data_IF_570036536329
#
_entry.id   IF_570036536329
#
_cell.length_a   1.000
_cell.length_b   1.000
_cell.length_c   1.000
_cell.angle_alpha   90.00
_cell.angle_beta   90.00
_cell.angle_gamma   90.00
#
_symmetry.space_group_name_H-M   'P 1'
#
loop_
_entity.id
_entity.type
_entity.pdbx_description
1 polymer ?
#
# COMPACT_ATOMS: atom_id res chain seq x y z
N UNK A 1 -26.70 -15.31 -8.38
CA UNK A 1 -27.22 -13.61 -8.33
C UNK A 1 -27.27 -12.93 -6.64
N UNK A 2 -26.44 -11.82 -7.00
CA UNK A 2 -25.97 -10.86 -7.96
C UNK A 2 -24.36 -10.62 -8.03
N UNK A 3 -23.66 -10.73 -8.86
CA UNK A 3 -22.63 -9.83 -8.78
C UNK A 3 -22.73 -8.15 -8.50
N UNK A 4 -21.75 -7.81 -7.79
CA UNK A 4 -21.51 -6.28 -7.82
C UNK A 4 -20.18 -5.78 -7.21
N UNK A 5 -19.14 -6.29 -7.60
CA UNK A 5 -17.70 -5.14 -7.32
C UNK A 5 -18.14 -4.31 -7.88
N UNK A 6 -19.01 -3.21 -7.66
CA UNK A 6 -19.41 -1.87 -8.33
C UNK A 6 -18.06 -0.99 -8.38
N UNK A 7 -16.99 -0.77 -9.59
CA UNK A 7 -15.87 0.23 -9.60
C UNK A 7 -16.48 1.17 -8.76
N UNK A 8 -15.24 1.82 -8.10
CA UNK A 8 -15.18 3.36 -7.35
C UNK A 8 -16.23 4.04 -7.82
N UNK A 9 -16.26 4.29 -9.09
CA UNK A 9 -17.45 4.91 -9.91
C UNK A 9 -18.81 5.34 -9.66
N UNK A 10 -19.21 4.00 -9.58
CA UNK A 10 -20.57 3.09 -9.45
C UNK A 10 -21.21 3.30 -8.00
N UNK A 11 -20.42 3.16 -6.89
CA UNK A 11 -20.56 3.71 -5.61
C UNK A 11 -20.93 4.77 -5.36
N UNK A 12 -20.14 5.72 -6.41
CA UNK A 12 -20.75 7.52 -6.00
C UNK A 12 -22.15 7.57 -6.90
N UNK A 13 -22.80 6.34 -7.97
CA UNK A 13 -23.96 7.13 -8.47
C UNK A 13 -24.95 6.86 -7.47
N UNK A 14 -24.58 6.16 -6.62
CA UNK A 14 -26.01 5.36 -5.76
C UNK A 14 -26.49 6.78 -4.47
N UNK A 15 -25.32 7.62 -4.05
CA UNK A 15 -25.62 8.62 -3.04
C UNK A 15 -25.76 10.05 -3.68
N UNK A 16 -26.69 10.14 -3.00
CA UNK A 16 -27.24 12.03 -3.13
C UNK A 16 -25.90 12.58 -3.16
N UNK A 17 -25.35 12.91 -4.03
CA UNK A 17 -23.85 13.56 -4.40
C UNK A 17 -24.51 15.36 -4.06
N UNK A 18 -24.33 15.89 -2.99
CA UNK A 18 -24.42 17.46 -3.18
C UNK A 18 -24.08 18.45 -3.92
N UNK A 19 -24.25 19.41 -4.35
CA UNK A 19 -23.11 20.39 -5.16
C UNK A 19 -23.37 21.90 -3.72
N UNK A 20 -22.13 21.59 -3.72
CA UNK A 20 -21.54 22.80 -2.51
C UNK A 20 -20.91 23.82 -2.78
N UNK A 21 -21.24 24.96 -2.29
CA UNK A 21 -20.01 25.71 -2.67
C UNK A 21 -18.56 25.58 -2.18
N UNK A 22 -17.73 25.97 -2.73
CA UNK A 22 -16.43 25.82 -2.92
C UNK A 22 -15.48 26.96 -1.76
N UNK A 23 -16.35 28.09 -1.44
CA UNK A 23 -16.23 29.39 -0.49
C UNK A 23 -16.73 29.02 0.95
N UNK A 24 -17.88 27.74 0.79
CA UNK A 24 -18.44 27.47 2.15
C UNK A 24 -18.00 26.27 2.11
N UNK A 25 -16.77 25.85 2.01
CA UNK A 25 -16.16 24.78 2.72
C UNK A 25 -14.72 25.08 3.39
N UNK A 26 -14.45 24.70 4.35
CA UNK A 26 -12.86 25.00 5.39
C UNK A 26 -12.13 23.87 4.68
N UNK A 27 -10.87 24.25 4.49
CA UNK A 27 -10.13 22.97 3.69
C UNK A 27 -8.42 23.54 4.39
N UNK A 28 -7.38 21.99 3.93
CA UNK A 28 -6.30 22.46 4.33
C UNK A 28 -5.97 22.76 3.17
N UNK A 29 -4.43 24.18 2.95
CA UNK A 29 -4.02 24.65 1.89
C UNK A 29 -2.96 23.40 1.16
N UNK A 30 -3.59 23.52 -0.02
CA UNK A 30 -1.85 22.70 -0.47
C UNK A 30 -0.74 22.74 -0.35
N UNK A 31 0.17 22.00 -0.12
CA UNK A 31 1.40 22.23 0.53
C UNK A 31 2.73 23.06 -0.76
N UNK A 32 3.22 23.61 -0.62
CA UNK A 32 4.79 24.30 -1.85
C UNK A 32 5.06 23.82 -2.80
N UNK A 33 4.79 22.30 -2.49
CA UNK A 33 5.15 21.10 -3.41
C UNK A 33 4.01 20.83 -4.53
N UNK A 34 3.09 20.92 -4.43
CA UNK A 34 1.83 20.63 -4.98
C UNK A 34 1.67 21.83 -6.05
N UNK A 35 1.87 20.86 -7.27
CA UNK A 35 1.63 21.63 -8.64
C UNK A 35 0.31 21.43 -9.49
N UNK A 36 -0.72 22.51 -9.82
CA UNK A 36 -1.92 22.09 -10.26
C UNK A 36 -1.42 21.99 -11.57
N UNK A 37 -0.45 21.98 -12.64
CA UNK A 37 -0.48 21.69 -13.37
C UNK A 37 -0.27 20.08 -14.27
N UNK A 38 0.37 19.54 -13.21
CA UNK A 38 0.48 18.13 -13.61
C UNK A 38 -0.31 17.13 -13.60
N UNK A 39 -1.50 17.45 -12.80
CA UNK A 39 -2.56 16.74 -12.32
C UNK A 39 -3.77 17.20 -13.39
N UNK A 40 -3.53 18.15 -14.15
CA UNK A 40 -4.66 18.70 -15.13
C UNK A 40 -5.06 17.27 -16.17
N UNK A 41 -4.50 16.48 -16.44
CA UNK A 41 -4.67 15.43 -17.83
C UNK A 41 -5.60 14.41 -16.74
N UNK A 42 -5.86 14.61 -15.67
CA UNK A 42 -6.55 13.63 -15.06
C UNK A 42 -7.97 13.42 -14.81
N UNK A 43 -9.02 12.28 -16.15
CA UNK A 43 -10.18 12.99 -16.66
C UNK A 43 -11.07 12.75 -15.45
N UNK A 44 -11.06 12.19 -14.06
CA UNK A 44 -11.99 11.88 -12.83
C UNK A 44 -11.46 12.53 -11.71
N UNK A 45 -12.15 13.21 -11.20
CA UNK A 45 -12.02 13.99 -10.25
C UNK A 45 -12.92 13.55 -9.19
N UNK A 46 -13.10 12.08 -8.15
CA UNK A 46 -13.82 11.92 -7.24
C UNK A 46 -14.66 12.63 -6.43
N UNK A 47 -15.68 12.87 -5.64
CA UNK A 47 -16.43 13.50 -5.06
C UNK A 47 -15.66 14.05 -3.72
N UNK A 48 -16.12 15.10 -3.38
CA UNK A 48 -15.26 14.94 -1.80
C UNK A 48 -16.09 14.83 -0.84
N UNK A 49 -15.40 14.33 0.72
CA UNK A 49 -15.64 14.02 1.48
C UNK A 49 -16.06 15.38 2.70
N UNK A 50 -17.46 15.87 3.08
CA UNK A 50 -17.07 17.11 3.58
C UNK A 50 -18.30 16.29 4.58
N UNK A 51 -18.31 17.58 5.61
CA UNK A 51 -19.06 17.54 7.18
C UNK A 51 -19.82 18.16 7.43
N UNK A 52 -20.85 18.79 7.42
CA UNK A 52 -21.79 20.01 7.96
C UNK A 52 -20.74 20.32 9.28
N UNK A 53 -20.30 21.52 9.46
CA UNK A 53 -20.36 22.61 11.08
C UNK A 53 -21.60 22.75 11.60
N UNK A 54 -21.65 22.36 13.25
CA UNK A 54 -22.75 22.75 13.79
C UNK A 54 -22.59 24.21 14.62
N UNK A 55 -23.43 24.88 13.50
CA UNK A 55 -23.39 26.73 13.86
C UNK A 55 -24.74 26.61 13.74
N UNK A 56 -25.44 26.33 15.15
CA UNK A 56 -26.67 26.78 15.61
C UNK A 56 -27.30 28.24 14.95
N UNK A 57 -27.02 29.36 14.56
CA UNK A 57 -27.16 30.81 13.96
C UNK A 57 -26.62 30.83 12.93
N UNK A 58 -26.17 30.09 12.13
CA UNK A 58 -25.17 30.59 10.66
C UNK A 58 -26.48 30.69 9.26
N UNK A 59 -26.65 31.72 8.94
CA UNK A 59 -27.87 31.56 7.82
C UNK A 59 -26.73 31.22 6.36
N UNK A 60 -25.62 30.90 6.75
CA UNK A 60 -25.09 29.60 5.76
C UNK A 60 -24.23 28.68 6.27
N UNK A 61 -24.64 27.57 5.16
CA UNK A 61 -23.90 26.55 5.88
C UNK A 61 -22.60 26.55 5.73
N UNK A 62 -21.65 26.27 6.72
CA UNK A 62 -20.33 25.93 6.68
C UNK A 62 -19.99 24.35 6.50
N UNK A 63 -18.48 24.04 5.78
CA UNK A 63 -18.76 22.34 5.99
C UNK A 63 -17.14 22.46 6.40
N UNK A 64 -16.89 21.51 6.60
CA UNK A 64 -15.12 20.95 6.72
C UNK A 64 -14.52 19.75 5.78
N UNK A 65 -13.72 20.05 4.76
CA UNK A 65 -13.09 18.93 4.17
C UNK A 65 -12.58 17.85 4.97
N UNK A 66 -12.75 16.33 4.58
CA UNK A 66 -12.65 15.57 5.28
C UNK A 66 -11.27 14.61 4.36
N UNK A 67 -12.03 14.32 3.27
CA UNK A 67 -10.97 13.83 2.84
C UNK A 67 -11.10 14.27 1.13
N UNK A 68 -10.20 13.36 0.34
CA UNK A 68 -10.44 13.75 -1.05
C UNK A 68 -9.22 15.05 -1.29
N UNK A 69 -8.31 15.85 -1.00
CA UNK A 69 -7.50 16.87 -0.29
C UNK A 69 -7.34 17.17 -1.97
N UNK A 70 -6.53 16.16 -2.67
CA UNK A 70 -5.62 16.97 -3.82
C UNK A 70 -6.79 17.11 -4.85
N UNK A 71 -8.42 16.53 -4.47
CA UNK A 71 -9.59 16.72 -5.58
C UNK A 71 -9.82 17.50 -5.72
N UNK A 72 -10.34 18.30 -4.50
CA UNK A 72 -10.81 19.48 -4.32
C UNK A 72 -9.78 20.87 -4.44
N UNK A 73 -8.25 20.59 -4.05
CA UNK A 73 -7.63 21.48 -4.57
C UNK A 73 -7.08 22.04 -6.28
N UNK A 74 -7.43 20.52 -7.32
CA UNK A 74 -7.78 20.77 -8.17
C UNK A 74 -9.02 21.22 -8.82
N UNK A 75 -10.01 21.50 -8.51
CA UNK A 75 -11.23 22.02 -8.45
C UNK A 75 -11.18 23.46 -8.32
N UNK A 76 -10.26 23.69 -7.23
CA UNK A 76 -10.10 25.05 -6.85
C UNK A 76 -9.15 25.99 -8.22
N UNK A 77 -8.28 24.95 -8.07
CA UNK A 77 -7.48 25.69 -9.47
C UNK A 77 -7.51 25.57 -10.75
N UNK A 78 -8.74 25.29 -10.58
CA UNK A 78 -9.79 25.05 -12.25
C UNK A 78 -10.62 26.46 -12.10
N UNK A 79 -10.39 27.20 -10.56
CA UNK A 79 -11.66 28.52 -11.17
C UNK A 79 -13.02 27.58 -10.96
N UNK A 80 -13.21 26.43 -10.40
CA UNK A 80 -14.85 25.72 -10.31
C UNK A 80 -15.67 26.85 -8.94
N UNK A 81 -16.38 26.84 -9.08
CA UNK A 81 -17.18 27.39 -7.99
C UNK A 81 -17.96 26.55 -7.26
N UNK A 82 -18.08 25.57 -7.11
CA UNK A 82 -18.82 24.38 -6.95
C UNK A 82 -18.22 22.55 -6.75
N UNK A 83 -18.27 22.17 -5.86
CA UNK A 83 -18.01 21.11 -6.14
C UNK A 83 -19.03 20.01 -5.84
N UNK A 84 -19.38 18.56 -6.66
CA UNK A 84 -19.42 17.87 -6.18
C UNK A 84 -19.71 16.80 -4.61
N UNK A 85 -20.34 16.90 -3.77
CA UNK A 85 -19.74 16.48 -2.19
C UNK A 85 -20.58 15.32 -2.06
N UNK A 86 -20.08 14.52 -0.93
CA UNK A 86 -21.15 13.49 0.23
C UNK A 86 -20.19 14.41 1.77
N UNK A 87 -21.84 14.88 1.90
CA UNK A 87 -22.28 14.98 2.86
C UNK A 87 -22.04 14.11 4.54
N UNK A 88 -21.23 13.92 5.50
CA UNK A 88 -21.58 12.44 6.23
C UNK A 88 -22.25 13.21 7.50
N UNK A 89 -23.56 12.79 7.12
CA UNK A 89 -24.77 12.98 8.16
C UNK A 89 -25.38 12.17 9.43
N UNK A 90 -24.20 11.09 9.25
CA UNK A 90 -25.15 9.48 9.72
C UNK A 90 -24.31 8.63 9.06
N UNK A 91 -24.45 7.82 10.42
CA UNK A 91 -23.83 6.26 10.69
C UNK A 91 -23.94 5.23 9.14
N UNK A 92 -24.88 5.78 8.35
CA UNK A 92 -24.72 5.40 6.88
C UNK A 92 -23.81 5.88 6.04
N UNK A 93 -23.53 6.99 5.66
CA UNK A 93 -22.23 7.68 5.55
C UNK A 93 -20.78 6.80 5.85
N UNK A 94 -20.97 6.55 6.61
CA UNK A 94 -19.39 6.09 7.65
C UNK A 94 -18.37 5.30 6.93
N UNK A 95 -19.04 4.17 6.12
CA UNK A 95 -18.76 2.92 6.20
C UNK A 95 -18.34 3.39 4.58
N UNK A 96 -19.25 4.14 3.64
CA UNK A 96 -19.10 4.65 2.23
C UNK A 96 -18.17 5.40 2.63
N UNK A 97 -17.89 6.39 3.09
CA UNK A 97 -16.91 7.40 2.88
C UNK A 97 -15.48 6.69 3.52
N UNK A 98 -15.36 5.73 4.43
CA UNK A 98 -14.25 5.09 4.52
C UNK A 98 -13.94 3.94 2.89
N UNK A 99 -14.62 3.84 2.57
CA UNK A 99 -14.59 2.79 1.07
C UNK A 99 -13.83 3.53 0.32
N UNK A 100 -14.38 4.94 0.36
CA UNK A 100 -13.48 6.04 -0.92
C UNK A 100 -12.52 6.65 -0.48
N UNK A 101 -11.63 6.42 0.63
CA UNK A 101 -10.34 6.77 1.19
C UNK A 101 -9.45 6.00 1.32
N UNK A 102 -8.49 6.41 0.26
CA UNK A 102 -7.38 5.83 0.33
C UNK A 102 -5.58 5.87 0.85
N UNK A 103 -5.92 7.41 0.79
CA UNK A 103 -4.72 8.06 1.93
C UNK A 103 -4.89 7.35 3.79
N UNK A 104 -3.64 7.39 4.00
CA UNK A 104 -3.62 7.26 5.42
C UNK A 104 -4.30 8.37 5.98
N UNK A 105 -3.62 9.25 5.72
CA UNK A 105 -4.11 10.40 6.57
C UNK A 105 -4.90 11.08 6.60
N UNK A 106 -5.60 10.87 5.27
CA UNK A 106 -7.16 11.07 5.15
C UNK A 106 -7.84 10.13 6.00
N UNK A 107 -7.80 9.33 5.96
CA UNK A 107 -8.26 8.02 7.20
C UNK A 107 -8.23 8.59 8.53
N UNK A 108 -6.88 8.90 8.59
CA UNK A 108 -6.93 9.35 10.00
C UNK A 108 -7.71 10.45 10.34
N UNK A 109 -7.83 11.61 9.64
CA UNK A 109 -8.50 12.31 9.64
C UNK A 109 -10.07 12.51 9.71
N UNK A 110 -10.74 11.35 9.07
CA UNK A 110 -11.72 10.76 8.54
C UNK A 110 -12.73 10.82 9.98
N UNK A 111 -11.32 9.40 10.89
CA UNK A 111 -11.39 8.76 11.87
C UNK A 111 -11.68 9.75 12.97
N UNK A 112 -11.07 11.19 13.01
CA UNK A 112 -11.22 11.93 13.93
C UNK A 112 -12.38 12.39 13.88
N UNK A 113 -12.37 13.17 13.17
CA UNK A 113 -13.92 13.91 12.08
C UNK A 113 -14.73 13.26 12.96
N UNK A 114 -15.35 11.71 12.58
CA UNK A 114 -16.68 10.73 12.75
C UNK A 114 -16.13 10.85 14.48
N UNK A 115 -15.05 10.64 15.35
CA UNK A 115 -15.34 10.68 16.86
C UNK A 115 -15.75 11.70 17.55
N UNK A 116 -15.20 13.04 16.99
CA UNK A 116 -14.87 14.25 17.59
C UNK A 116 -16.52 15.15 17.80
N UNK A 117 -17.21 14.47 16.39
CA UNK A 117 -18.47 14.85 16.14
C UNK A 117 -19.72 14.35 16.56
N UNK A 118 -19.88 13.06 17.39
CA UNK A 118 -20.50 12.20 17.83
C UNK A 118 -21.41 11.64 17.34
N UNK A 119 -20.70 11.87 15.60
CA UNK A 119 -21.59 10.70 14.51
C UNK A 119 -21.22 9.39 14.62
N UNK A 120 -19.85 9.03 15.53
CA UNK A 120 -19.77 7.69 16.28
C UNK A 120 -19.34 7.85 17.50
N UNK A 121 -20.17 7.33 18.72
CA UNK A 121 -20.08 7.65 19.90
C UNK A 121 -18.06 7.29 20.32
N UNK A 122 -17.72 6.15 20.24
CA UNK A 122 -16.64 6.18 20.62
C UNK A 122 -15.82 5.11 19.49
N UNK A 123 -14.48 4.85 19.70
CA UNK A 123 -13.40 3.92 19.39
C UNK A 123 -13.91 2.79 18.62
N UNK A 124 -15.02 2.21 19.50
CA UNK A 124 -14.78 0.99 19.91
C UNK A 124 -16.61 0.40 18.49
N UNK A 125 -17.39 1.39 18.21
CA UNK A 125 -18.50 1.51 17.21
C UNK A 125 -17.45 1.60 15.82
N UNK A 126 -16.66 2.67 15.94
CA UNK A 126 -16.09 2.78 14.20
C UNK A 126 -15.32 1.02 14.52
N UNK A 127 -14.96 0.44 15.48
CA UNK A 127 -14.84 -1.07 15.29
C UNK A 127 -15.14 -1.91 15.09
N UNK A 128 -16.06 -1.78 15.08
CA UNK A 128 -17.50 -2.75 14.67
C UNK A 128 -18.01 -2.36 13.23
N UNK A 129 -18.00 -0.91 12.77
CA UNK A 129 -18.74 -0.67 11.76
C UNK A 129 -17.82 -0.51 10.35
N UNK A 130 -16.46 -0.51 10.32
CA UNK A 130 -14.92 -1.06 9.82
C UNK A 130 -15.01 -1.98 9.77
N UNK A 131 -15.16 -2.71 10.33
CA UNK A 131 -14.57 -4.43 10.99
C UNK A 131 -13.06 -4.51 11.16
N UNK A 132 -12.75 -3.29 11.55
CA UNK A 132 -10.98 -3.02 11.87
C UNK A 132 -10.65 -3.30 13.65
N UNK A 133 -9.46 -3.71 13.84
CA UNK A 133 -9.49 -3.73 15.30
C UNK A 133 -8.87 -2.50 15.93
N UNK A 134 -9.75 -2.28 17.29
CA UNK A 134 -9.65 -0.94 17.95
C UNK A 134 -8.01 -0.16 18.01
N UNK A 135 -7.43 -1.42 18.18
CA UNK A 135 -5.76 -1.20 18.09
C UNK A 135 -5.43 -0.26 17.12
N UNK A 136 -5.92 -0.77 15.51
CA UNK A 136 -5.55 -0.08 14.20
C UNK A 136 -6.31 1.31 13.61
N UNK A 137 -7.48 1.18 14.60
CA UNK A 137 -8.08 2.56 14.61
C UNK A 137 -6.94 3.35 15.71
N UNK A 138 -6.55 3.00 16.94
CA UNK A 138 -5.55 3.90 17.61
C UNK A 138 -4.08 4.54 16.96
N UNK A 139 -3.75 3.50 15.94
CA UNK A 139 -2.69 3.76 15.62
C UNK A 139 -2.64 4.21 14.21
N UNK A 140 -4.00 4.52 13.47
CA UNK A 140 -4.21 5.79 12.58
C UNK A 140 -3.95 6.87 13.33
N UNK A 141 -5.31 6.71 14.38
CA UNK A 141 -5.53 8.08 15.11
C UNK A 141 -3.80 8.85 15.25
N UNK A 142 -3.06 8.24 15.92
CA UNK A 142 -2.13 8.71 16.79
C UNK A 142 -1.23 9.09 15.33
N UNK A 143 -1.44 9.26 13.92
CA UNK A 143 -0.56 9.92 12.55
C UNK A 143 -0.97 10.94 13.01
N UNK A 144 -2.12 11.53 13.33
CA UNK A 144 -2.56 13.02 13.72
C UNK A 144 -1.40 13.83 14.48
N UNK A 145 -0.55 13.02 15.27
CA UNK A 145 0.22 13.90 16.13
C UNK A 145 1.50 14.15 15.37
N UNK A 146 2.22 13.94 14.29
CA UNK A 146 2.69 14.76 13.37
C UNK A 146 2.48 15.53 13.50
N UNK A 147 3.74 16.48 13.40
CA UNK A 147 3.59 17.91 13.02
C UNK A 147 3.05 18.40 11.51
N UNK A 148 2.47 19.59 11.73
CA UNK A 148 1.46 19.90 10.63
C UNK A 148 2.05 19.93 9.11
N UNK A 149 3.46 20.03 8.71
CA UNK A 149 3.90 20.74 7.63
C UNK A 149 4.37 18.81 7.21
N UNK A 150 4.44 17.78 7.74
CA UNK A 150 4.50 16.56 7.33
C UNK A 150 3.19 15.55 7.20
N UNK A 151 2.07 16.18 7.94
CA UNK A 151 0.64 15.75 7.63
C UNK A 151 0.27 16.03 6.05
N UNK A 152 0.42 17.34 5.86
CA UNK A 152 -0.15 18.26 4.63
C UNK A 152 1.21 17.38 3.48
N UNK A 153 2.55 17.56 3.57
CA UNK A 153 2.83 16.34 2.49
C UNK A 153 2.58 14.65 2.47
N UNK A 154 1.84 14.17 3.39
CA UNK A 154 1.51 12.89 3.38
C UNK A 154 0.10 13.06 2.48
N UNK A 155 -0.34 14.19 2.80
CA UNK A 155 -1.48 14.46 1.48
C UNK A 155 -1.58 14.34 -0.47
N UNK A 156 -0.29 14.31 -0.36
CA UNK A 156 0.14 14.40 -1.92
C UNK A 156 0.30 13.11 -2.34
N UNK A 157 0.36 12.02 -1.82
CA UNK A 157 1.10 10.82 -1.92
C UNK A 157 0.26 9.35 -1.00
N UNK A 158 -0.11 8.47 -1.93
CA UNK A 158 -0.87 7.40 -1.32
C UNK A 158 0.27 6.46 -1.40
N UNK A 159 1.47 6.36 -1.94
CA UNK A 159 2.63 5.40 -1.78
C UNK A 159 2.96 5.11 -0.27
N UNK A 160 2.79 6.26 0.93
CA UNK A 160 3.57 6.10 2.16
C UNK A 160 2.24 5.01 2.96
N UNK A 161 2.38 4.07 3.49
CA UNK A 161 1.89 3.35 4.38
C UNK A 161 1.74 3.87 5.60
N UNK A 162 0.58 3.33 6.29
CA UNK A 162 0.23 4.08 7.77
C UNK A 162 1.50 3.10 8.37
N UNK A 163 2.26 1.89 8.33
CA UNK A 163 3.12 1.17 8.76
C UNK A 163 4.67 1.71 9.17
N UNK A 164 5.17 2.91 8.34
CA UNK A 164 5.78 3.77 7.85
C UNK A 164 5.87 4.31 8.46
N UNK A 165 5.07 5.23 8.68
CA UNK A 165 4.49 6.25 9.76
C UNK A 165 4.70 6.12 11.04
N UNK A 166 3.89 4.83 11.59
CA UNK A 166 4.01 4.55 12.71
C UNK A 166 5.51 4.96 14.05
N UNK A 167 6.60 4.35 13.38
CA UNK A 167 7.85 4.79 14.21
C UNK A 167 8.33 6.18 14.07
N UNK A 168 7.58 6.92 13.53
CA UNK A 168 7.99 8.18 13.48
C UNK A 168 7.32 9.31 14.71
N UNK A 169 5.93 8.54 14.72
CA UNK A 169 5.00 9.20 15.84
C UNK A 169 5.64 8.68 17.26
N UNK A 170 6.55 8.15 17.28
CA UNK A 170 6.76 7.30 18.33
C UNK A 170 7.94 8.27 19.24
N UNK A 171 8.79 8.92 17.98
CA UNK A 171 9.70 9.37 18.57
C UNK A 171 9.37 10.96 19.04
N UNK A 172 9.60 11.30 20.24
CA UNK A 172 9.10 12.77 20.87
C UNK A 172 9.55 14.09 20.49
N UNK A 173 11.14 14.06 19.82
CA UNK A 173 12.02 14.85 19.25
C UNK A 173 10.89 15.37 18.05
N UNK A 174 10.90 16.58 17.75
CA UNK A 174 9.89 17.25 16.26
C UNK A 174 11.13 17.21 15.64
N UNK A 175 12.48 17.80 15.81
CA UNK A 175 13.77 17.59 14.69
C UNK A 175 14.00 15.93 14.21
N UNK A 176 13.76 14.99 14.83
CA UNK A 176 13.94 13.45 14.78
C UNK A 176 13.05 12.79 13.73
N UNK A 177 12.12 13.43 14.26
CA UNK A 177 10.44 13.11 13.39
C UNK A 177 10.49 13.92 11.84
N UNK A 178 10.79 14.86 11.59
CA UNK A 178 11.04 15.48 10.48
C UNK A 178 12.61 14.83 9.84
N UNK A 179 13.53 14.45 10.27
CA UNK A 179 14.86 14.00 9.66
C UNK A 179 14.07 12.61 9.32
N UNK A 180 13.74 11.46 9.89
CA UNK A 180 13.17 10.56 10.05
C UNK A 180 12.37 10.30 8.42
N UNK A 181 11.16 11.49 8.52
CA UNK A 181 10.12 11.60 7.35
C UNK A 181 11.09 12.26 5.66
N UNK A 182 11.85 13.07 5.93
CA UNK A 182 12.76 13.39 4.99
C UNK A 182 13.49 12.19 4.55
N UNK A 183 13.59 11.01 5.53
CA UNK A 183 14.70 9.84 4.64
C UNK A 183 13.48 9.02 4.11
N UNK A 184 11.89 9.07 5.02
CA UNK A 184 11.22 8.45 4.01
C UNK A 184 10.68 8.87 2.78
N UNK A 185 10.49 10.02 2.79
CA UNK A 185 10.19 10.49 1.21
C UNK A 185 11.41 10.59 0.28
N UNK A 186 12.88 10.87 0.90
CA UNK A 186 13.88 10.57 -0.21
C UNK A 186 14.23 8.83 -0.65
N UNK A 187 13.90 7.80 0.08
CA UNK A 187 13.80 6.68 0.07
C UNK A 187 12.81 5.81 0.12
N UNK A 188 12.48 4.62 -0.24
CA UNK A 188 11.44 3.67 -0.10
C UNK A 188 11.54 3.05 1.28
N UNK A 189 12.22 3.70 2.44
CA UNK A 189 12.38 3.18 3.47
C UNK A 189 10.72 1.85 4.34
N UNK A 190 11.58 1.02 4.45
CA UNK A 190 10.27 -0.16 5.05
C UNK A 190 9.75 0.33 6.47
N UNK A 191 9.13 -0.21 7.04
CA UNK A 191 8.85 -0.14 8.46
C UNK A 191 9.19 -0.53 9.19
N UNK A 192 9.99 -1.21 9.21
CA UNK A 192 11.24 -2.11 10.01
C UNK A 192 12.05 -1.31 10.02
N UNK A 193 13.06 -0.93 8.89
CA UNK A 193 14.04 -0.03 8.84
C UNK A 193 13.73 1.19 9.57
N UNK A 194 12.60 2.03 9.44
CA UNK A 194 12.09 2.96 10.10
C UNK A 194 11.88 2.77 11.73
N UNK A 195 11.29 1.91 11.85
CA UNK A 195 11.51 1.57 13.36
C UNK A 195 12.71 1.19 13.97
N UNK A 196 14.11 0.35 13.39
CA UNK A 196 15.57 0.74 13.80
C UNK A 196 15.88 1.61 14.01
N UNK A 197 15.44 2.65 12.72
CA UNK A 197 16.24 4.01 12.96
C UNK A 197 15.45 4.51 14.17
N UNK A 198 14.06 4.73 14.48
CA UNK A 198 13.75 5.25 15.41
C UNK A 198 14.30 5.08 16.64
N UNK A 199 14.50 3.23 17.43
CA UNK A 199 14.96 2.67 18.26
C UNK A 199 16.53 3.08 18.19
N UNK A 200 17.34 3.06 17.58
CA UNK A 200 18.24 3.95 17.39
C UNK A 200 18.80 5.47 18.18
N UNK A 201 17.99 6.49 17.80
CA UNK A 201 17.62 7.94 18.11
C UNK A 201 17.02 8.19 19.54
N UNK A 202 16.15 6.73 19.96
CA UNK A 202 15.59 6.72 21.79
C UNK A 202 16.72 6.34 22.79
N UNK A 203 17.93 6.16 22.07
CA UNK A 203 19.08 5.39 22.95
C UNK A 203 20.18 5.95 22.63
N UNK A 204 20.64 7.00 23.13
CA UNK A 204 21.22 7.99 22.79
C UNK A 204 22.86 7.37 22.62
N UNK A 205 23.43 7.72 21.53
CA UNK A 205 24.94 7.34 21.51
C UNK A 205 25.23 8.74 20.59
N UNK A 206 26.21 9.80 20.96
CA UNK A 206 26.60 11.20 20.59
C UNK A 206 27.46 10.77 19.09
N UNK A 207 26.68 11.58 17.96
CA UNK A 207 27.77 11.66 17.11
C UNK A 207 29.31 11.40 17.40
N UNK A 208 30.21 10.69 16.69
CA UNK A 208 31.29 10.65 15.89
C UNK A 208 31.55 10.38 15.02
N UNK A 209 32.09 10.73 13.97
CA UNK A 209 31.76 11.00 12.51
C UNK A 209 32.43 9.73 11.88
N UNK A 210 31.84 8.99 11.00
CA UNK A 210 31.74 8.19 9.96
C UNK A 210 31.74 8.82 8.40
N UNK A 211 32.62 9.05 7.96
CA UNK A 211 33.16 9.59 6.54
C UNK A 211 32.13 8.51 5.92
N UNK A 212 31.05 8.20 5.84
CA UNK A 212 30.46 7.23 4.23
C UNK A 212 30.63 7.61 2.55
N UNK A 213 31.64 6.70 2.22
CA UNK A 213 32.04 7.02 0.87
C UNK A 213 30.54 8.00 0.23
N UNK A 214 31.32 8.65 -0.85
CA UNK A 214 30.39 9.31 -1.96
C UNK A 214 29.25 8.61 -2.39
N UNK A 215 28.25 9.04 -2.42
CA UNK A 215 26.85 8.32 -3.37
C UNK A 215 26.73 8.75 -4.17
N UNK A 216 27.17 9.82 -5.39
CA UNK A 216 27.71 9.64 -6.48
C UNK A 216 28.28 8.63 -7.05
N UNK A 217 29.54 8.36 -6.29
CA UNK A 217 29.81 7.18 -6.98
C UNK A 217 28.84 5.77 -7.25
N UNK A 218 28.53 5.45 -5.88
CA UNK A 218 27.46 4.30 -6.31
C UNK A 218 26.09 4.42 -7.12
N UNK A 219 25.76 5.65 -7.32
CA UNK A 219 24.54 5.60 -8.07
C UNK A 219 25.08 5.50 -9.46
N UNK A 220 26.38 6.04 -9.58
CA UNK A 220 26.79 6.07 -10.87
C UNK A 220 27.46 4.82 -11.69
N UNK A 221 27.98 3.48 -10.53
CA UNK A 221 28.14 2.73 -10.81
C UNK A 221 26.82 1.91 -10.69
N UNK A 222 25.52 2.50 -10.34
CA UNK A 222 24.34 1.06 -10.76
C UNK A 222 23.47 1.69 -11.98
N UNK A 223 23.51 2.76 -12.54
CA UNK A 223 23.27 3.78 -13.56
C UNK A 223 24.30 2.90 -15.22
N UNK A 224 26.28 2.48 -14.34
CA UNK A 224 26.78 1.53 -15.36
C UNK A 224 26.06 -0.10 -15.22
N UNK A 225 25.84 -0.52 -14.24
CA UNK A 225 25.10 -1.56 -14.00
C UNK A 225 23.80 -1.86 -14.90
N UNK A 226 23.50 -0.82 -15.07
CA UNK A 226 21.85 -0.64 -15.81
C UNK A 226 22.01 -1.00 -17.36
N UNK A 227 23.28 -0.39 -17.41
CA UNK A 227 23.57 -0.70 -19.02
C UNK A 227 24.30 -1.63 -19.45
N UNK A 228 24.91 -2.95 -18.32
CA UNK A 228 24.96 -4.02 -18.96
C UNK A 228 23.81 -4.78 -19.38
N UNK A 229 24.13 -5.39 -20.47
CA UNK A 229 22.63 -6.52 -20.97
C UNK A 229 22.10 -7.54 -20.17
N UNK A 230 21.36 -7.42 -19.81
CA UNK A 230 20.76 -8.64 -18.84
C UNK A 230 21.09 -9.69 -19.83
N UNK A 231 21.81 -10.39 -18.91
CA UNK A 231 22.64 -11.29 -19.60
C UNK A 231 21.63 -12.17 -19.85
N UNK A 232 21.74 -12.69 -20.97
CA UNK A 232 20.64 -13.89 -21.60
C UNK A 232 20.74 -15.09 -20.25
N UNK A 233 19.84 -15.05 -20.20
CA UNK A 233 19.29 -16.33 -19.04
C UNK A 233 19.12 -17.24 -20.08
N UNK A 234 20.18 -18.34 -20.16
CA UNK A 234 20.70 -19.30 -21.21
C UNK A 234 19.64 -20.61 -21.12
N UNK A 235 18.76 -20.61 -21.97
CA UNK A 235 18.26 -21.82 -21.89
C UNK A 235 18.58 -23.35 -21.16
N UNK A 236 18.13 -23.85 -20.10
CA UNK A 236 18.81 -24.97 -19.90
C UNK A 236 18.23 -26.01 -20.68
N UNK A 237 17.86 -27.05 -20.54
CA UNK A 237 17.17 -28.26 -21.64
C UNK A 237 15.97 -28.65 -20.72
N UNK A 238 14.86 -29.57 -21.16
CA UNK A 238 13.96 -29.35 -20.12
C UNK A 238 14.28 -31.13 -19.26
N UNK A 239 14.77 -30.41 -17.78
CA UNK A 239 15.01 -31.91 -17.04
C UNK A 239 15.05 -30.58 -15.70
N UNK A 240 13.91 -30.57 -15.03
CA UNK A 240 13.72 -30.42 -13.50
C UNK A 240 14.43 -29.25 -13.10
N UNK A 241 14.23 -28.22 -13.85
CA UNK A 241 14.62 -27.00 -13.41
C UNK A 241 13.70 -26.19 -12.39
N UNK A 242 14.35 -25.97 -10.94
CA UNK A 242 13.31 -25.50 -10.09
C UNK A 242 13.88 -24.08 -10.59
N UNK A 243 12.75 -22.89 -11.10
CA UNK A 243 12.93 -21.74 -11.37
C UNK A 243 13.38 -20.64 -10.12
N UNK A 244 14.42 -20.70 -9.96
CA UNK A 244 15.14 -19.83 -8.84
C UNK A 244 14.50 -18.54 -8.26
N UNK A 245 14.11 -17.74 -7.12
CA UNK A 245 13.66 -16.59 -7.08
C UNK A 245 14.40 -15.27 -7.50
N UNK A 246 15.36 -15.31 -7.73
CA UNK A 246 16.57 -14.91 -8.60
C UNK A 246 15.92 -13.52 -9.83
N UNK A 247 14.82 -14.91 -10.98
CA UNK A 247 14.19 -13.94 -12.06
C UNK A 247 13.29 -13.61 -11.30
N UNK A 248 12.22 -13.61 -10.31
CA UNK A 248 11.14 -13.43 -9.92
C UNK A 248 10.93 -11.74 -9.59
N UNK A 249 11.99 -11.50 -8.67
CA UNK A 249 12.35 -9.99 -8.31
C UNK A 249 12.06 -9.11 -8.67
N UNK A 250 13.48 -9.42 -10.33
CA UNK A 250 13.20 -8.33 -11.31
C UNK A 250 11.90 -8.10 -11.99
N UNK A 251 11.15 -9.05 -12.03
CA UNK A 251 9.77 -9.30 -12.78
C UNK A 251 9.11 -8.11 -12.07
N UNK A 252 9.02 -8.80 -10.98
CA UNK A 252 7.68 -7.84 -9.79
C UNK A 252 8.25 -6.74 -9.53
N UNK A 253 9.65 -6.12 -9.74
CA UNK A 253 9.76 -4.74 -10.34
C UNK A 253 9.22 -4.17 -10.89
N UNK A 254 8.97 -4.49 -12.60
CA UNK A 254 8.72 -4.26 -13.64
C UNK A 254 6.99 -3.58 -13.34
N UNK A 255 6.18 -4.14 -12.92
CA UNK A 255 4.67 -4.07 -12.24
C UNK A 255 4.49 -2.85 -11.28
N UNK A 256 5.72 -2.99 -10.39
CA UNK A 256 5.44 -2.01 -9.13
C UNK A 256 5.96 -0.20 -9.91
N UNK A 257 6.85 -0.59 -10.66
CA UNK A 257 7.27 1.00 -11.25
C UNK A 257 6.60 1.72 -12.63
N UNK A 258 6.13 0.64 -13.37
CA UNK A 258 5.55 0.67 -14.47
C UNK A 258 3.75 0.67 -14.38
N UNK A 259 2.79 1.11 -13.67
CA UNK A 259 1.96 0.72 -13.16
C UNK A 259 0.88 1.23 -14.54
N UNK A 260 -0.06 0.65 -15.49
CA UNK A 260 -0.33 0.73 -16.34
C UNK A 260 0.95 0.49 -17.76
N UNK A 261 1.45 0.42 -17.79
CA UNK A 261 2.62 0.38 -18.92
C UNK A 261 3.42 -0.87 -19.04
N UNK A 262 3.28 -1.87 -17.89
CA UNK A 262 4.06 -2.33 -17.51
C UNK A 262 4.70 -3.76 -18.89
N UNK A 263 3.10 -4.12 -19.79
CA UNK A 263 3.27 -4.42 -21.09
C UNK A 263 4.73 -4.06 -22.19
N UNK A 264 4.24 -2.71 -22.08
CA UNK A 264 5.34 -2.21 -22.91
C UNK A 264 6.89 -1.88 -22.52
N UNK A 265 7.04 -1.96 -21.76
CA UNK A 265 8.58 -2.15 -20.41
C UNK A 265 8.52 -3.62 -20.50
N UNK A 266 7.81 -5.02 -20.35
CA UNK A 266 8.22 -6.22 -20.67
C UNK A 266 8.22 -6.19 -21.79
N UNK A 267 7.65 -5.73 -22.68
CA UNK A 267 8.23 -5.88 -24.13
C UNK A 267 9.38 -5.58 -24.63
N UNK A 268 9.76 -4.31 -24.19
CA UNK A 268 11.06 -3.47 -24.34
C UNK A 268 12.17 -4.96 -23.81
N UNK A 269 12.29 -5.30 -22.50
CA UNK A 269 13.16 -6.34 -21.81
C UNK A 269 12.91 -7.42 -22.80
N UNK A 270 12.27 -7.93 -23.93
CA UNK A 270 12.02 -9.04 -24.42
C UNK A 270 12.09 -10.34 -23.54
N UNK A 271 11.11 -10.16 -22.63
CA UNK A 271 10.59 -11.49 -21.81
C UNK A 271 9.77 -12.49 -22.40
N UNK A 272 10.04 -13.45 -21.73
CA UNK A 272 9.43 -14.39 -22.62
C UNK A 272 8.07 -14.51 -22.15
N UNK A 273 7.10 -15.43 -23.24
CA UNK A 273 5.16 -15.74 -23.23
C UNK A 273 5.21 -16.48 -21.50
N UNK A 274 6.41 -17.02 -20.61
CA UNK A 274 5.96 -17.58 -19.26
C UNK A 274 5.91 -16.43 -18.49
N UNK A 275 6.76 -15.87 -18.83
CA UNK A 275 6.96 -14.35 -17.92
C UNK A 275 5.93 -13.14 -18.48
N UNK A 276 5.49 -13.21 -19.27
CA UNK A 276 4.25 -12.43 -19.00
C UNK A 276 3.34 -12.30 -19.00
N UNK A 277 2.44 -13.97 -18.91
CA UNK A 277 1.53 -14.55 -18.61
C UNK A 277 1.74 -14.56 -16.63
N UNK A 278 2.89 -14.46 -16.26
CA UNK A 278 3.05 -14.87 -14.71
C UNK A 278 2.85 -13.12 -14.31
N UNK A 279 3.19 -11.93 -14.94
CA UNK A 279 3.12 -10.52 -14.98
C UNK A 279 2.08 -10.64 -14.75
N UNK A 280 1.21 -10.87 -15.99
CA UNK A 280 -0.29 -10.65 -16.21
C UNK A 280 -1.21 -10.78 -14.91
N UNK A 281 -0.71 -12.23 -14.72
CA UNK A 281 -1.82 -12.83 -13.18
C UNK A 281 -1.17 -11.94 -12.22
N UNK A 282 -0.09 -11.89 -11.68
CA UNK A 282 0.25 -11.02 -10.60
C UNK A 282 -0.70 -9.31 -11.17
N UNK A 283 -0.63 -8.97 -12.40
CA UNK A 283 -0.50 -7.27 -12.38
C UNK A 283 -2.70 -7.57 -12.37
N UNK A 284 -3.33 -8.48 -13.00
CA UNK A 284 -4.66 -8.57 -12.49
C UNK A 284 -5.18 -8.71 -10.68
N UNK A 285 -4.02 -9.60 -10.18
CA UNK A 285 -4.11 -9.33 -8.65
C UNK A 285 -4.08 -8.19 -8.08
N UNK A 286 -3.16 -7.52 -8.48
CA UNK A 286 -3.13 -5.75 -7.97
C UNK A 286 -4.15 -5.02 -8.11
N UNK A 287 -4.61 -5.16 -9.55
CA UNK A 287 -6.18 -4.66 -9.69
C UNK A 287 -7.43 -5.35 -8.65
N UNK A 288 -7.27 -6.35 -8.40
CA UNK A 288 -8.20 -7.10 -7.40
C UNK A 288 -9.37 -7.80 -8.27
N UNK A 289 -8.58 -8.18 -9.97
CA UNK A 289 -9.16 -9.29 -10.40
C UNK A 289 -9.01 -10.84 -10.08
N UNK A 290 -9.51 -11.01 -8.75
CA UNK A 290 -9.16 -12.12 -7.97
C UNK A 290 -8.75 -13.56 -9.17
N UNK A 291 -9.87 -13.72 -9.30
CA UNK A 291 -10.80 -14.45 -10.42
C UNK A 291 -9.84 -15.20 -12.07
N UNK A 292 -9.39 -13.42 -12.28
CA UNK A 292 -8.69 -13.54 -13.72
C UNK A 292 -7.53 -13.81 -13.34
N UNK A 293 -7.50 -13.28 -12.28
CA UNK A 293 -5.43 -13.78 -12.01
C UNK A 293 -5.13 -15.48 -11.59
N UNK A 294 -6.05 -15.54 -10.78
CA UNK A 294 -6.40 -17.44 -10.67
C UNK A 294 -6.27 -17.75 -12.10
N UNK A 295 -7.16 -17.99 -12.85
CA UNK A 295 -7.47 -18.14 -14.26
C UNK A 295 -5.93 -18.39 -15.18
N UNK A 296 -5.37 -17.30 -15.04
CA UNK A 296 -4.20 -16.72 -15.86
C UNK A 296 -3.30 -17.53 -15.38
N UNK A 297 -2.88 -17.79 -13.99
CA UNK A 297 -1.77 -18.22 -13.24
C UNK A 297 -2.06 -19.87 -13.32
N UNK A 298 -3.23 -20.23 -13.74
CA UNK A 298 -3.72 -22.10 -13.86
C UNK A 298 -2.99 -22.66 -14.69
N UNK A 299 -3.71 -21.53 -15.28
CA UNK A 299 -3.09 -21.69 -17.12
C UNK A 299 -1.52 -22.12 -17.22
N UNK A 300 -0.62 -20.90 -16.67
CA UNK A 300 0.41 -21.04 -16.15
C UNK A 300 1.18 -22.08 -15.71
N UNK A 301 0.46 -22.50 -14.88
CA UNK A 301 0.82 -23.93 -14.19
C UNK A 301 0.86 -25.31 -14.47
N UNK A 302 -0.28 -25.22 -15.27
CA UNK A 302 -0.76 -26.21 -16.41
C UNK A 302 0.17 -27.14 -17.43
N UNK A 303 0.77 -25.84 -17.55
CA UNK A 303 2.18 -25.83 -18.92
C UNK A 303 3.34 -25.93 -17.87
N UNK A 304 3.47 -25.11 -16.69
CA UNK A 304 4.40 -25.56 -16.15
C UNK A 304 4.24 -25.29 -14.36
N UNK A 305 4.23 -26.59 -14.19
CA UNK A 305 4.00 -26.89 -12.90
C UNK A 305 5.00 -26.95 -11.75
N UNK A 306 6.22 -26.45 -12.70
CA UNK A 306 7.41 -26.56 -11.65
C UNK A 306 7.85 -24.65 -11.36
N UNK A 307 6.74 -24.10 -12.03
CA UNK A 307 6.64 -22.71 -11.38
C UNK A 307 6.26 -22.18 -10.53
N UNK A 308 7.06 -22.49 -9.09
CA UNK A 308 6.56 -22.14 -7.90
C UNK A 308 5.95 -20.57 -7.42
N UNK A 309 6.60 -19.52 -8.26
CA UNK A 309 5.68 -18.26 -7.98
C UNK A 309 4.32 -18.04 -8.21
N UNK A 310 3.62 -18.75 -9.34
CA UNK A 310 2.27 -18.75 -9.79
C UNK A 310 1.75 -19.37 -8.69
N UNK A 311 1.93 -20.59 -8.31
CA UNK A 311 1.34 -21.21 -7.31
C UNK A 311 1.71 -20.35 -5.76
N UNK A 312 2.08 -19.71 -5.23
CA UNK A 312 2.13 -18.60 -4.50
C UNK A 312 1.47 -17.74 -5.04
N UNK A 313 0.89 -17.03 -6.00
CA UNK A 313 0.22 -16.48 -6.56
C UNK A 313 -1.20 -16.78 -6.53
N UNK A 314 -1.52 -17.73 -7.14
CA UNK A 314 -2.41 -18.53 -6.70
C UNK A 314 -3.19 -19.11 -5.70
N UNK A 315 -2.19 -19.31 -4.45
CA UNK A 315 -2.86 -19.40 -3.39
C UNK A 315 -3.33 -18.08 -2.46
N UNK A 316 -2.49 -16.84 -3.11
CA UNK A 316 -2.64 -15.42 -2.54
C UNK A 316 -3.96 -15.20 -2.93
N UNK A 317 -4.16 -14.73 -4.46
CA UNK A 317 -5.67 -14.85 -4.76
C UNK A 317 -6.72 -15.35 -4.36
N UNK A 318 -6.39 -17.42 -4.00
CA UNK A 318 -7.48 -17.87 -3.25
C UNK A 318 -7.60 -17.42 -1.67
N UNK A 319 -6.44 -17.10 -1.10
CA UNK A 319 -6.56 -16.45 0.47
C UNK A 319 -7.54 -15.13 0.59
N UNK A 320 -7.42 -14.53 -1.01
CA UNK A 320 -8.46 -13.15 -0.89
C UNK A 320 -9.89 -13.07 -1.16
N UNK A 321 -10.24 -14.50 -2.43
CA UNK A 321 -11.47 -15.01 -2.37
C UNK A 321 -11.90 -15.62 -1.53
N UNK A 322 -11.58 -16.24 -0.19
CA UNK A 322 -11.60 -17.16 0.42
C UNK A 322 -12.30 -18.62 0.37
N UNK A 323 -11.28 -19.43 -0.38
CA UNK A 323 -11.07 -20.33 -0.45
C UNK A 323 -9.74 -20.64 -0.14
N UNK A 324 -10.03 -21.09 1.80
CA UNK A 324 -9.19 -21.13 2.45
C UNK A 324 -8.38 -22.50 1.97
N UNK A 325 -9.20 -23.48 1.58
CA UNK A 325 -8.72 -24.68 1.21
C UNK A 325 -7.56 -24.54 -0.15
N UNK A 326 -8.01 -23.94 -0.84
CA UNK A 326 -7.28 -23.89 -2.09
C UNK A 326 -6.00 -23.06 -1.89
N UNK A 327 -6.46 -22.58 -1.19
CA UNK A 327 -5.05 -21.19 -0.76
C UNK A 327 -4.00 -21.96 -0.60
N UNK A 328 -4.55 -22.79 0.41
CA UNK A 328 -2.95 -23.55 1.72
C UNK A 328 -2.81 -24.81 0.66
N UNK A 329 -3.70 -25.59 -0.41
CA UNK A 329 -3.31 -26.23 -1.26
C UNK A 329 -2.25 -25.94 -2.05
N UNK A 330 -2.42 -24.58 -2.51
CA UNK A 330 -1.66 -23.70 -3.95
C UNK A 330 -0.10 -23.47 -3.14
N UNK A 331 0.21 -23.01 -1.86
CA UNK A 331 1.23 -22.28 -0.98
C UNK A 331 2.01 -23.75 -0.49
N UNK A 332 1.44 -24.89 -0.07
CA UNK A 332 1.92 -25.88 0.37
C UNK A 332 2.32 -26.74 -1.20
N UNK A 333 2.26 -26.42 -2.60
CA UNK A 333 2.94 -26.93 -3.71
C UNK A 333 4.00 -26.07 -3.84
N UNK A 334 3.78 -24.49 -3.84
CA UNK A 334 4.65 -23.94 -3.54
C UNK A 334 6.19 -23.87 -2.72
N UNK A 335 5.53 -24.78 -1.75
CA UNK A 335 6.78 -25.00 -0.62
C UNK A 335 7.33 -25.99 -0.77
N UNK A 336 6.50 -26.82 -1.73
CA UNK A 336 7.46 -28.17 -2.20
C UNK A 336 8.18 -28.16 -3.21
N UNK A 337 7.76 -27.28 -3.90
CA UNK A 337 8.76 -26.73 -4.96
C UNK A 337 10.19 -25.57 -4.62
N UNK A 338 9.71 -24.96 -3.52
CA UNK A 338 10.91 -23.90 -2.96
C UNK A 338 10.76 -24.05 -1.45
N UNK A 339 11.11 -25.12 -0.84
CA UNK A 339 10.97 -25.35 1.30
C UNK A 339 11.28 -24.14 1.67
N UNK A 340 11.93 -23.81 1.34
CA UNK A 340 12.80 -22.61 1.89
C UNK A 340 12.79 -20.68 1.78
N UNK A 341 11.76 -20.69 1.29
CA UNK A 341 11.45 -19.27 0.62
C UNK A 341 10.16 -18.49 1.89
N UNK A 342 10.89 -17.23 2.79
CA UNK A 342 10.29 -17.37 3.65
C UNK A 342 8.89 -16.33 3.09
N UNK A 343 8.54 -15.86 2.20
CA UNK A 343 7.29 -15.51 1.15
C UNK A 343 6.26 -16.06 1.73
N UNK A 344 6.75 -17.51 0.94
CA UNK A 344 5.41 -18.72 1.11
C UNK A 344 5.32 -19.00 2.43
N UNK A 345 6.66 -19.30 3.53
CA UNK A 345 6.13 -19.56 4.45
C UNK A 345 5.35 -18.68 5.34
N UNK A 346 5.15 -16.96 5.18
CA UNK A 346 4.32 -16.43 5.53
C UNK A 346 2.87 -16.33 5.02
N UNK A 347 2.46 -16.37 3.80
CA UNK A 347 1.66 -16.49 3.50
C UNK A 347 0.69 -17.59 3.72
N UNK A 348 1.63 -18.83 3.88
CA UNK A 348 0.59 -19.96 4.21
C UNK A 348 0.09 -19.51 5.72
N UNK A 349 1.26 -19.71 6.52
CA UNK A 349 0.59 -19.58 7.81
C UNK A 349 -0.64 -17.95 7.97
N UNK A 350 -0.52 -16.94 7.49
CA UNK A 350 -1.43 -16.15 7.28
C UNK A 350 -3.09 -17.02 6.99
N UNK A 351 -2.77 -18.04 6.13
CA UNK A 351 -4.03 -18.91 5.61
C UNK A 351 -4.70 -19.70 7.08
N UNK A 352 -3.38 -20.48 7.37
CA UNK A 352 -3.60 -21.54 8.19
C UNK A 352 -4.32 -20.26 9.68
N UNK A 353 -4.26 -19.48 10.14
CA UNK A 353 -4.59 -18.58 11.18
C UNK A 353 -6.15 -18.03 11.22
N UNK A 354 -6.46 -17.93 9.65
CA UNK A 354 -8.06 -17.65 8.90
C UNK A 354 -8.60 -18.91 9.01
N UNK A 355 -8.00 -20.18 9.09
CA UNK A 355 -8.64 -21.37 9.45
C UNK A 355 -8.59 -21.68 10.62
N UNK A 356 -7.90 -20.99 11.88
CA UNK A 356 -7.79 -21.24 13.18
C UNK A 356 -6.92 -22.23 13.10
N UNK A 357 -6.37 -23.04 12.97
CA UNK A 357 -4.60 -23.76 12.84
C UNK A 357 -4.00 -23.27 13.74
N UNK A 358 -4.04 -22.17 14.27
CA UNK A 358 -3.02 -21.52 14.80
C UNK A 358 -1.44 -21.86 15.21
N UNK A 359 -1.55 -23.72 15.72
CA UNK A 359 -0.05 -24.28 16.24
C UNK A 359 0.36 -24.00 15.26
N UNK A 360 0.12 -24.58 13.90
CA UNK A 360 0.92 -24.72 12.93
C UNK A 360 1.30 -23.37 11.88
N UNK A 361 0.28 -22.49 11.93
CA UNK A 361 0.89 -21.01 11.36
C UNK A 361 1.99 -20.55 12.17
N UNK A 362 1.82 -20.42 13.80
CA UNK A 362 3.10 -20.20 14.58
C UNK A 362 4.85 -21.29 14.18
N UNK A 363 4.41 -22.26 13.87
CA UNK A 363 5.94 -23.26 12.99
C UNK A 363 6.30 -22.67 12.32
N UNK A 364 5.34 -22.40 11.08
CA UNK A 364 5.49 -21.60 9.67
C UNK A 364 6.37 -20.06 9.96
N UNK A 365 5.65 -19.26 10.75
CA UNK A 365 6.54 -18.10 11.16
C UNK A 365 7.43 -18.47 11.97
N UNK A 366 7.90 -18.99 12.47
CA UNK A 366 9.22 -19.32 13.20
C UNK A 366 9.85 -19.90 12.22
N UNK A 367 9.64 -20.74 11.07
CA UNK A 367 10.05 -20.96 9.93
C UNK A 367 11.10 -19.87 9.51
N UNK A 368 10.14 -19.39 8.67
CA UNK A 368 10.34 -18.10 7.96
C UNK A 368 11.11 -16.89 8.49
N UNK A 369 11.03 -16.74 9.57
CA UNK A 369 11.59 -15.74 10.99
C UNK A 369 13.36 -16.28 10.97
N UNK A 370 13.70 -18.00 11.10
CA UNK A 370 14.86 -18.05 11.60
C UNK A 370 15.28 -17.70 9.95
N UNK A 371 14.96 -18.13 8.71
CA UNK A 371 15.48 -18.30 7.40
C UNK A 371 15.99 -17.26 7.19
N UNK A 372 14.49 -16.08 7.50
CA UNK A 372 15.56 -14.24 7.29
C UNK A 372 16.43 -14.11 7.90
N UNK A 373 16.75 -14.51 9.67
CA UNK A 373 17.97 -14.20 10.50
C UNK A 373 19.19 -14.78 9.95
N UNK A 374 19.01 -16.16 9.57
CA UNK A 374 20.27 -16.62 8.32
C UNK A 374 20.96 -16.20 7.75
N UNK A 375 19.78 -15.50 6.43
CA UNK A 375 19.93 -14.96 5.47
C UNK A 375 21.17 -13.72 5.67
N UNK A 376 20.92 -13.18 6.69
CA UNK A 376 21.71 -11.67 7.50
C UNK A 376 22.95 -12.01 8.11
N UNK A 377 23.07 -13.11 8.21
CA UNK A 377 23.96 -13.68 9.31
C UNK A 377 25.58 -13.77 8.69
N UNK A 378 25.39 -14.43 7.50
CA UNK A 378 26.49 -14.95 6.46
C UNK A 378 27.14 -13.74 5.44
N UNK A 379 26.97 -13.09 5.61
CA UNK A 379 27.45 -11.90 4.54
C UNK A 379 28.46 -10.93 4.75
N UNK A 380 28.65 -10.06 6.29
CA UNK A 380 29.39 -9.45 6.13
C UNK A 380 30.53 -9.76 7.31
N UNK A 381 31.29 -10.70 7.94
CA UNK A 381 32.34 -10.26 8.70
C UNK A 381 33.20 -11.33 8.10
N UNK A 382 33.53 -11.53 6.84
CA UNK A 382 34.73 -12.18 5.85
C UNK A 382 35.05 -12.07 5.08
N UNK A 383 35.98 -10.17 4.73
CA UNK A 383 37.05 -10.47 4.23
C UNK A 383 37.52 -8.59 4.46
#
# INVERSE_FOLDING_TARGET
MMDKKRDSGDILEHMLLEEVKTDDIDYIEPPEEWNPESHQKEPFVPPVLIREKEAPEAEVKEFTLLAHHRSFWRIQARGQYTVRAIVIRSGVHISLAHESVRNCMEEAMLFDALLRNELCENRSRLSEMLGYSRARITQILNLLKLPEEMRRKLLLTDEISEFQLRPIVRVSSVKDQKEMFEHLVRGKLTGRQMALFADGKENGEKEEGSVLPDLEDLMSEEEDRMQEPVERAGREPPGRGVVRHSHVRPLLRIITLWRGNWREEAARNRLDSVDMAFLDGVAKLRNGLYREATRILEDLVEDHPDYAPAWFFIGKCENLTGDLEAAESALRTALELVPDEPDYLVELAIVLEKMKRDTEAAAFYRKASSLRRSSFGEGDFAR
#
